data_IF_401606122451
#
_entry.id   IF_401606122451
#
_cell.length_a   1.000
_cell.length_b   1.000
_cell.length_c   1.000
_cell.angle_alpha   90.00
_cell.angle_beta   90.00
_cell.angle_gamma   90.00
#
_symmetry.space_group_name_H-M   'P 1'
#
loop_
_entity.id
_entity.type
_entity.pdbx_description
1 polymer ?
#
# COMPACT_ATOMS: atom_id res chain seq x y z
N UNK A 1 0.15 15.86 -1.58
CA UNK A 1 -0.73 14.85 -1.26
C UNK A 1 -0.25 13.30 -1.70
N UNK A 2 -0.20 12.33 -0.55
CA UNK A 2 -0.08 11.09 -0.95
C UNK A 2 -1.09 10.22 -1.31
N UNK A 3 -0.66 9.10 -2.26
CA UNK A 3 -1.64 8.31 -2.86
C UNK A 3 -0.96 6.64 -2.65
N UNK A 4 -1.55 6.30 -2.30
CA UNK A 4 -1.30 4.48 -1.52
C UNK A 4 -2.26 3.95 -2.53
N UNK A 5 -1.69 2.98 -3.48
CA UNK A 5 -2.06 1.98 -4.31
C UNK A 5 -1.69 1.12 -3.53
N UNK A 6 -2.69 0.13 -3.06
CA UNK A 6 -2.89 -1.09 -2.18
C UNK A 6 -3.66 -2.36 -2.98
N UNK A 7 -2.63 -3.67 -2.08
CA UNK A 7 -3.94 -4.36 -2.77
C UNK A 7 -3.65 -5.47 -0.98
N UNK A 8 -4.85 -6.30 -0.48
CA UNK A 8 -3.77 -6.90 0.29
C UNK A 8 -4.87 -8.45 0.50
N UNK A 9 -4.25 -9.47 0.77
CA UNK A 9 -5.04 -10.79 0.81
C UNK A 9 -4.92 -11.43 2.58
N UNK A 10 -5.93 -12.21 2.78
CA UNK A 10 -5.90 -12.34 4.42
C UNK A 10 -5.89 -14.11 3.84
N UNK A 11 -5.26 -15.05 4.54
CA UNK A 11 -4.97 -16.46 4.65
C UNK A 11 -5.27 -16.75 5.57
N UNK A 12 -5.27 -18.10 6.72
CA UNK A 12 -5.61 -18.99 8.00
C UNK A 12 -4.53 -19.80 7.40
N UNK A 13 -3.68 -19.65 8.23
CA UNK A 13 -2.46 -21.09 7.72
C UNK A 13 -2.49 -21.02 9.70
N UNK A 14 -2.20 -22.66 10.10
CA UNK A 14 -2.40 -23.32 11.15
C UNK A 14 -3.26 -22.66 12.22
N UNK A 15 -4.60 -22.09 11.74
CA UNK A 15 -5.25 -21.60 12.56
C UNK A 15 -5.19 -19.97 12.48
N UNK A 16 -3.50 -19.71 12.58
CA UNK A 16 -3.41 -18.09 12.56
C UNK A 16 -3.77 -17.41 11.11
N UNK A 17 -4.19 -16.27 11.90
CA UNK A 17 -4.84 -15.49 10.37
C UNK A 17 -3.71 -14.41 9.94
N UNK A 18 -3.27 -14.69 8.92
CA UNK A 18 -2.16 -13.83 8.45
C UNK A 18 -2.69 -13.20 6.74
N UNK A 19 -2.44 -11.91 7.33
CA UNK A 19 -3.18 -10.73 6.15
C UNK A 19 -1.82 -9.87 5.74
N UNK A 20 -1.18 -10.21 4.47
CA UNK A 20 -0.45 -9.30 3.41
C UNK A 20 -0.86 -8.31 2.93
N UNK A 21 -0.78 -7.41 3.09
CA UNK A 21 -0.87 -5.91 2.23
C UNK A 21 0.34 -5.35 1.81
N UNK A 22 0.19 -5.26 0.34
CA UNK A 22 1.08 -4.84 -0.72
C UNK A 22 1.20 -3.19 -0.60
N UNK A 23 1.53 -2.26 -1.09
CA UNK A 23 1.32 -0.93 -1.37
C UNK A 23 2.81 -0.71 -1.61
N UNK A 24 2.31 -0.14 -3.19
CA UNK A 24 3.10 0.70 -4.29
C UNK A 24 3.85 2.18 -3.21
N UNK A 25 5.08 1.70 -3.57
CA UNK A 25 5.99 2.85 -3.03
C UNK A 25 6.92 3.24 -3.95
N UNK A 26 7.67 4.36 -3.97
CA UNK A 26 8.87 4.71 -4.31
C UNK A 26 10.08 4.90 -3.98
N UNK A 27 10.73 3.53 -4.65
CA UNK A 27 12.16 3.56 -4.19
C UNK A 27 12.39 2.51 -2.79
N UNK A 28 11.32 1.57 -2.45
CA UNK A 28 10.56 0.59 -1.69
C UNK A 28 10.57 1.54 -0.19
N UNK A 29 11.07 2.66 0.40
CA UNK A 29 10.63 3.65 1.15
C UNK A 29 9.88 4.78 1.38
N UNK A 30 9.50 4.93 -0.13
CA UNK A 30 8.99 6.57 0.06
C UNK A 30 7.24 6.42 -0.13
N UNK A 31 6.65 6.77 0.43
CA UNK A 31 4.94 6.54 -0.36
C UNK A 31 4.68 7.64 -1.92
N UNK A 32 4.36 7.45 -2.58
CA UNK A 32 3.74 8.30 -3.88
C UNK A 32 3.12 9.54 -3.34
N UNK A 33 4.39 10.93 -3.55
CA UNK A 33 2.83 11.99 -3.14
C UNK A 33 3.19 12.76 -4.44
N UNK A 34 2.23 13.55 -4.82
CA UNK A 34 1.31 14.37 -5.91
C UNK A 34 1.39 15.32 -5.09
N UNK A 35 1.57 17.03 -6.11
CA UNK A 35 0.97 17.93 -5.86
C UNK A 35 -0.21 18.39 -5.88
N UNK A 36 -1.09 17.85 -7.06
CA UNK A 36 -2.09 18.19 -7.74
C UNK A 36 -3.31 17.18 -8.10
N UNK A 37 -4.15 16.29 -7.51
CA UNK A 37 -4.52 15.13 -7.32
C UNK A 37 -6.10 15.49 -8.34
N UNK A 38 -6.11 16.32 -8.63
CA UNK A 38 -7.46 16.70 -9.47
C UNK A 38 -7.77 15.60 -10.55
N UNK A 39 -8.91 14.81 -10.17
CA UNK A 39 -9.39 13.61 -11.20
C UNK A 39 -8.45 12.63 -10.98
N UNK A 40 -7.84 12.19 -9.82
CA UNK A 40 -6.54 11.10 -9.00
C UNK A 40 -6.67 10.00 -10.07
N UNK A 41 -7.72 9.26 -10.63
CA UNK A 41 -7.78 8.14 -11.04
C UNK A 41 -7.86 8.51 -12.67
N UNK A 42 -8.16 9.59 -13.40
CA UNK A 42 -8.15 9.65 -15.21
C UNK A 42 -6.13 10.28 -15.35
N UNK A 43 -5.86 10.82 -14.26
CA UNK A 43 -4.97 12.05 -14.59
C UNK A 43 -3.56 11.50 -13.84
N UNK A 44 -3.62 10.71 -12.92
CA UNK A 44 -2.59 9.70 -12.04
C UNK A 44 -2.56 8.23 -12.24
N UNK A 45 -3.88 7.80 -11.73
CA UNK A 45 -3.63 6.16 -11.81
C UNK A 45 -3.71 5.73 -12.92
N UNK A 46 -4.47 5.73 -14.02
CA UNK A 46 -4.50 5.02 -15.67
C UNK A 46 -3.75 5.09 -16.00
N UNK A 47 -2.95 6.49 -16.11
CA UNK A 47 -1.96 6.94 -17.03
C UNK A 47 -0.88 5.99 -16.52
N UNK A 48 -0.35 5.33 -15.16
CA UNK A 48 0.34 4.95 -14.88
C UNK A 48 -0.06 3.05 -14.82
N UNK A 49 -1.12 3.26 -15.75
CA UNK A 49 -1.68 1.30 -15.42
C UNK A 49 -2.24 0.66 -13.91
N UNK A 50 -2.58 1.64 -13.57
CA UNK A 50 -2.88 1.67 -12.10
C UNK A 50 -4.59 1.59 -12.03
N UNK A 51 -5.78 0.38 -11.78
CA UNK A 51 -6.80 0.45 -12.00
C UNK A 51 -7.19 0.41 -10.47
N UNK A 52 -8.63 0.75 -10.36
CA UNK A 52 -9.06 0.39 -8.52
C UNK A 52 -10.16 -0.23 -8.39
N UNK A 53 -10.46 -1.12 -7.57
CA UNK A 53 -11.83 -1.82 -7.16
C UNK A 53 -12.35 -0.27 -6.15
N UNK A 54 -13.61 -0.05 -6.57
CA UNK A 54 -14.30 1.31 -5.99
C UNK A 54 -13.55 2.67 -5.85
N UNK A 55 -14.33 3.45 -5.24
CA UNK A 55 -13.66 4.96 -5.00
C UNK A 55 -12.62 4.90 -4.24
N UNK A 56 -11.86 5.98 -4.47
CA UNK A 56 -10.46 6.30 -3.99
C UNK A 56 -10.84 6.88 -2.38
N UNK A 57 -10.35 6.18 -0.93
CA UNK A 57 -10.53 6.84 0.44
C UNK A 57 -9.97 7.92 0.36
N UNK A 58 -10.45 9.07 1.17
CA UNK A 58 -9.44 10.36 0.86
C UNK A 58 -9.62 10.49 2.86
N UNK A 59 -8.54 9.69 3.59
CA UNK A 59 -8.52 10.61 4.70
C UNK A 59 -6.81 11.49 4.88
N UNK A 60 -7.10 12.47 5.75
CA UNK A 60 -6.09 13.88 5.72
C UNK A 60 -5.60 14.12 4.66
N UNK A 61 -4.37 14.36 4.32
CA UNK A 61 -3.24 14.34 2.98
C UNK A 61 -3.36 12.95 2.67
N UNK A 62 -4.01 11.99 2.42
CA UNK A 62 -3.97 10.81 1.76
C UNK A 62 -4.82 10.23 0.64
N UNK A 63 -4.69 9.87 -0.31
CA UNK A 63 -5.62 8.97 -1.03
C UNK A 63 -5.58 7.48 -0.60
N UNK A 64 -6.46 6.36 -0.30
CA UNK A 64 -6.25 5.11 -0.06
C UNK A 64 -6.89 4.48 -1.57
N UNK A 65 -6.38 3.60 -2.06
CA UNK A 65 -6.80 3.14 -3.27
C UNK A 65 -6.59 1.93 -3.92
N UNK A 66 -7.66 1.10 -3.20
CA UNK A 66 -7.64 -0.27 -3.47
C UNK A 66 -7.57 -1.08 -5.18
N UNK A 67 -6.41 -1.00 -4.99
CA UNK A 67 -5.82 -2.03 -6.74
C UNK A 67 -6.79 -3.20 -7.14
N UNK A 68 -7.21 -2.80 -8.28
CA UNK A 68 -8.01 -4.19 -9.47
C UNK A 68 -6.91 -4.72 -10.23
N UNK A 69 -6.37 -5.83 -9.36
CA UNK A 69 -5.63 -6.64 -9.55
C UNK A 69 -5.94 -7.32 -10.70
N UNK A 70 -7.19 -7.51 -11.51
CA UNK A 70 -7.69 -8.37 -12.15
C UNK A 70 -7.09 -7.35 -13.34
N UNK A 71 -7.17 -6.09 -13.51
CA UNK A 71 -7.37 -5.17 -14.67
C UNK A 71 -5.78 -4.45 -14.49
N UNK A 72 -5.06 -4.03 -13.24
CA UNK A 72 -4.07 -3.44 -13.25
C UNK A 72 -2.68 -4.95 -13.48
N UNK A 73 -1.73 -5.03 -14.26
CA UNK A 73 -0.94 -5.48 -14.26
C UNK A 73 0.50 -5.44 -13.28
N UNK A 74 0.19 -6.11 -12.17
CA UNK A 74 0.78 -5.91 -10.96
C UNK A 74 2.74 -6.74 -11.47
N UNK A 75 2.82 -7.30 -12.43
CA UNK A 75 4.13 -7.59 -13.02
C UNK A 75 4.80 -6.28 -13.37
N UNK A 76 3.98 -5.21 -14.02
CA UNK A 76 4.79 -4.12 -14.60
C UNK A 76 5.37 -3.29 -13.69
N UNK A 77 5.35 -3.46 -12.29
CA UNK A 77 6.26 -3.05 -11.16
C UNK A 77 7.07 -3.88 -10.81
N UNK A 78 7.92 -3.50 -10.31
CA UNK A 78 9.04 -4.24 -9.59
C UNK A 78 8.39 -4.57 -8.32
N UNK A 79 8.53 -5.59 -7.38
CA UNK A 79 9.08 -6.23 -6.08
C UNK A 79 9.94 -5.05 -5.76
N UNK A 80 9.84 -5.13 -4.00
CA UNK A 80 10.43 -4.45 -3.43
C UNK A 80 12.20 -4.49 -3.67
N UNK A 81 12.40 -6.42 -3.62
CA UNK A 81 13.50 -7.02 -3.52
C UNK A 81 14.13 -7.22 -4.84
N UNK A 82 13.13 -6.89 -5.53
CA UNK A 82 13.98 -6.71 -7.29
C UNK A 82 15.07 -5.15 -7.34
N UNK A 83 14.74 -4.00 -6.24
CA UNK A 83 15.63 -2.75 -6.57
C UNK A 83 16.59 -2.87 -5.70
N UNK A 84 17.64 -2.19 -6.20
CA UNK A 84 18.63 -1.47 -5.57
C UNK A 84 18.11 -0.73 -3.78
N UNK A 85 18.84 -1.23 -2.76
CA UNK A 85 18.41 -0.59 -1.06
C UNK A 85 18.41 1.04 -1.62
N UNK A 86 19.67 1.26 -2.41
CA UNK A 86 19.61 2.98 -2.92
C UNK A 86 19.25 3.51 -4.00
N UNK A 87 18.07 2.78 -4.70
CA UNK A 87 16.76 3.15 -5.57
C UNK A 87 15.92 4.23 -4.89
N UNK A 88 15.67 5.15 -5.01
CA UNK A 88 14.57 6.27 -4.20
C UNK A 88 14.14 6.92 -5.20
N UNK A 89 13.87 6.51 -6.53
CA UNK A 89 12.68 6.37 -8.03
C UNK A 89 11.91 5.78 -8.22
N UNK A 90 12.19 4.47 -8.30
CA UNK A 90 11.68 3.51 -8.84
C UNK A 90 10.37 3.17 -7.88
N UNK A 91 9.19 2.47 -8.58
CA UNK A 91 7.93 2.25 -8.18
C UNK A 91 8.56 0.76 -8.14
N UNK A 92 7.77 0.92 -6.32
CA UNK A 92 7.84 -0.95 -6.38
C UNK A 92 6.62 -1.50 -5.31
N UNK A 93 6.61 -2.35 -5.30
CA UNK A 93 5.30 -3.51 -4.47
C UNK A 93 6.47 -3.82 -3.44
N UNK A 94 6.25 -3.35 -2.20
CA UNK A 94 6.28 -3.64 -0.79
C UNK A 94 5.01 -4.49 0.24
N UNK A 95 5.14 -5.50 0.04
CA UNK A 95 4.66 -6.41 0.90
C UNK A 95 4.97 -6.54 2.60
N UNK A 96 3.76 -5.79 3.08
CA UNK A 96 4.02 -6.13 5.01
C UNK A 96 3.11 -7.51 5.27
N UNK A 97 3.40 -7.96 6.11
CA UNK A 97 2.42 -8.96 6.36
C UNK A 97 2.36 -8.94 8.25
N UNK A 98 0.82 -9.25 8.38
CA UNK A 98 0.17 -8.82 9.72
C UNK A 98 0.11 -10.41 10.32
N UNK A 99 0.01 -10.58 11.40
CA UNK A 99 -0.60 -11.76 12.45
C UNK A 99 -1.35 -11.65 13.74
N UNK A 100 -1.81 -12.41 13.49
CA UNK A 100 -2.38 -12.61 14.56
C UNK A 100 -3.95 -12.27 14.89
N UNK A 101 -5.02 -12.24 15.98
CA UNK A 101 -6.43 -12.13 16.15
C UNK A 101 -6.48 -10.09 16.15
N UNK A 102 -7.66 -10.11 15.72
CA UNK A 102 -8.46 -8.31 15.83
C UNK A 102 -7.84 -7.98 17.05
N UNK A 103 -7.51 -8.13 18.26
CA UNK A 103 -7.42 -7.25 19.01
C UNK A 103 -6.23 -6.75 19.62
N UNK A 104 -5.20 -7.78 18.85
CA UNK A 104 -3.64 -7.17 19.00
C UNK A 104 -3.06 -7.79 17.37
N UNK A 105 -2.88 -6.71 16.51
CA UNK A 105 -2.21 -7.10 15.51
C UNK A 105 -0.65 -7.47 15.89
N UNK A 106 -0.19 -8.71 16.17
CA UNK A 106 1.43 -8.55 16.73
C UNK A 106 2.10 -8.71 15.03
N UNK A 107 2.45 -7.77 14.48
CA UNK A 107 3.09 -7.54 13.56
C UNK A 107 4.89 -8.35 13.87
N UNK A 108 4.74 -9.20 13.76
CA UNK A 108 5.83 -9.83 13.98
C UNK A 108 7.25 -9.61 13.54
N UNK A 109 6.77 -8.83 12.19
CA UNK A 109 7.98 -8.37 11.79
C UNK A 109 7.84 -7.06 11.97
N UNK A 110 9.19 -5.97 12.52
CA UNK A 110 9.40 -4.95 12.35
C UNK A 110 8.49 -4.02 11.98
N UNK A 111 7.07 -3.26 11.82
CA UNK A 111 6.77 -2.19 11.34
C UNK A 111 7.70 -1.61 11.14
N UNK A 112 8.82 -0.66 10.31
CA UNK A 112 9.44 0.55 10.33
C UNK A 112 8.70 1.34 11.51
N UNK A 113 9.35 1.78 12.61
CA UNK A 113 8.87 2.63 13.62
C UNK A 113 8.80 4.11 12.84
N UNK A 114 9.50 3.97 11.44
CA UNK A 114 9.28 5.38 10.58
C UNK A 114 8.45 6.10 10.36
N UNK A 115 8.15 7.25 10.80
CA UNK A 115 6.92 8.24 10.41
C UNK A 115 6.85 8.07 8.77
N UNK A 116 6.11 8.27 8.32
CA UNK A 116 6.13 8.89 6.66
C UNK A 116 5.83 10.46 6.59
N UNK A 117 6.34 11.41 6.86
CA UNK A 117 5.89 12.61 7.20
C UNK A 117 4.79 12.94 7.96
N UNK A 118 3.65 12.59 7.74
CA UNK A 118 2.55 12.85 8.45
C UNK A 118 1.50 11.71 8.76
N UNK A 119 2.00 10.31 8.59
CA UNK A 119 1.10 8.93 9.18
C UNK A 119 2.06 8.37 9.46
N UNK A 120 1.71 7.24 10.47
CA UNK A 120 2.44 6.02 11.08
C UNK A 120 2.02 5.04 10.47
N UNK A 121 2.85 4.22 10.49
CA UNK A 121 2.36 2.94 9.32
C UNK A 121 1.26 2.36 9.39
N UNK A 122 1.25 2.06 11.31
CA UNK A 122 -0.10 1.71 12.42
C UNK A 122 -1.34 2.38 11.86
N UNK A 123 -1.24 3.88 11.88
CA UNK A 123 -2.48 4.28 11.11
C UNK A 123 -2.86 3.73 9.72
N UNK A 124 -1.82 3.81 8.81
CA UNK A 124 -2.26 3.29 7.86
C UNK A 124 -3.25 1.85 7.62
N UNK A 125 -2.43 0.91 8.21
CA UNK A 125 -2.76 -0.04 8.44
C UNK A 125 -4.07 -0.57 8.76
N UNK A 126 -4.48 0.49 10.02
CA UNK A 126 -5.42 0.46 10.26
C UNK A 126 -6.95 0.92 9.47
N UNK A 127 -6.23 1.57 8.82
CA UNK A 127 -7.02 2.25 7.72
C UNK A 127 -7.34 0.86 6.56
N UNK A 128 -6.30 0.68 6.49
CA UNK A 128 -6.50 -0.62 5.26
C UNK A 128 -7.65 -1.22 5.80
N UNK A 129 -7.35 -1.77 7.04
CA UNK A 129 -8.08 -2.99 7.51
C UNK A 129 -9.56 -2.33 8.06
N UNK A 130 -9.65 -1.41 8.39
CA UNK A 130 -11.18 -1.20 8.36
C UNK A 130 -12.45 -1.34 6.79
N UNK A 131 -11.47 -1.13 5.61
CA UNK A 131 -11.89 -1.44 4.55
C UNK A 131 -12.22 -2.99 3.75
N UNK A 132 -11.86 -3.71 5.16
CA UNK A 132 -12.01 -5.04 4.93
C UNK A 132 -13.02 -6.09 5.20
#
# INVERSE_FOLDING_TARGET
MFIIPYTHKTIMIQQMKVTAIQILTVGGTYLWKEENVRLLEKNILHPNGIFIKGKPVKHKDMYLCRVDTEKTEMSDFYKWDEINATDDTTFCWRTFYLMGEKEHPHSWLSIPNAQWESCRYQELFDLILKEV
#
